data_IF_479329663666
#
_entry.id   IF_479329663666
#
_cell.length_a   1.000
_cell.length_b   1.000
_cell.length_c   1.000
_cell.angle_alpha   90.00
_cell.angle_beta   90.00
_cell.angle_gamma   90.00
#
_symmetry.space_group_name_H-M   'P 1'
#
loop_
_entity.id
_entity.type
_entity.pdbx_description
1 polymer ?
#
# COMPACT_ATOMS: atom_id res chain seq x y z
N UNK A 1 -0.90 18.97 8.43
CA UNK A 1 0.36 19.00 9.17
C UNK A 1 1.05 17.59 9.43
N UNK A 2 0.93 16.35 8.60
CA UNK A 2 1.50 15.18 9.12
C UNK A 2 3.05 15.54 7.52
N UNK A 3 2.74 15.91 6.41
CA UNK A 3 3.75 16.27 5.40
C UNK A 3 4.52 17.16 6.30
N UNK A 4 4.35 18.43 7.02
CA UNK A 4 5.58 19.36 7.60
C UNK A 4 5.98 18.57 8.86
N UNK A 5 5.47 17.65 9.32
CA UNK A 5 5.72 16.97 10.06
C UNK A 5 7.39 16.00 9.83
N UNK A 6 6.82 15.48 8.76
CA UNK A 6 7.66 14.14 8.53
C UNK A 6 8.50 15.47 7.84
N UNK A 7 8.72 16.54 7.21
CA UNK A 7 9.60 17.59 6.43
C UNK A 7 10.31 17.86 7.53
N UNK A 8 10.18 18.15 9.26
CA UNK A 8 10.41 18.26 10.15
C UNK A 8 12.01 17.21 10.48
N UNK A 9 11.55 15.61 10.27
CA UNK A 9 12.12 14.71 11.07
C UNK A 9 13.03 13.89 9.86
N UNK A 10 12.52 13.83 8.75
CA UNK A 10 13.13 12.71 7.56
C UNK A 10 14.00 13.99 6.37
N UNK A 11 13.53 15.58 6.46
CA UNK A 11 14.14 16.54 5.31
C UNK A 11 15.55 16.44 5.31
N UNK A 12 15.88 16.00 4.02
CA UNK A 12 17.13 16.73 3.97
C UNK A 12 17.71 17.56 3.18
N UNK A 13 18.93 18.45 2.94
CA UNK A 13 18.81 19.56 2.15
C UNK A 13 19.26 19.74 0.41
N UNK A 14 19.70 18.09 0.38
CA UNK A 14 20.27 17.98 -1.10
C UNK A 14 19.53 17.03 -1.37
N UNK A 15 18.25 16.19 -1.01
CA UNK A 15 18.02 14.89 -2.08
C UNK A 15 16.55 14.67 -1.83
N UNK A 16 15.71 13.94 -2.78
CA UNK A 16 14.30 13.94 -2.31
C UNK A 16 14.08 12.88 -1.64
N UNK A 17 13.09 13.20 -0.46
CA UNK A 17 12.98 11.54 0.39
C UNK A 17 11.60 11.53 0.69
N UNK A 18 11.15 10.18 0.33
CA UNK A 18 9.66 10.15 0.38
C UNK A 18 9.66 9.33 1.47
N UNK A 19 8.30 9.83 2.55
CA UNK A 19 7.57 8.66 3.64
C UNK A 19 6.34 8.64 3.62
N UNK A 20 6.29 6.83 3.31
CA UNK A 20 5.18 6.36 2.76
C UNK A 20 4.27 5.78 4.13
N UNK A 21 3.04 6.21 4.47
CA UNK A 21 2.85 6.10 6.07
C UNK A 21 1.53 4.90 5.49
N UNK A 22 1.85 3.63 5.92
CA UNK A 22 0.51 2.62 5.50
C UNK A 22 0.04 2.10 6.96
N UNK A 23 -1.37 2.91 7.19
CA UNK A 23 -1.88 2.56 8.17
C UNK A 23 -3.09 1.93 7.12
N UNK A 24 -4.51 1.99 7.75
CA UNK A 24 -5.91 1.17 6.88
C UNK A 24 -6.08 2.20 5.16
N UNK A 25 -5.38 3.22 5.34
CA UNK A 25 -5.25 3.60 4.05
C UNK A 25 -3.70 4.15 3.88
N UNK A 26 -3.20 4.34 2.52
CA UNK A 26 -1.73 4.42 2.07
C UNK A 26 -1.81 5.89 2.18
N UNK A 27 -0.58 6.79 2.28
CA UNK A 27 -0.31 8.01 1.62
C UNK A 27 0.76 8.65 1.90
N UNK A 28 1.64 9.32 0.93
CA UNK A 28 2.90 9.47 0.87
C UNK A 28 2.84 11.11 1.03
N UNK A 29 4.22 11.19 1.62
CA UNK A 29 4.93 12.82 1.75
C UNK A 29 6.14 12.63 0.79
N UNK A 30 6.14 13.98 0.17
CA UNK A 30 7.31 13.82 -1.11
C UNK A 30 8.20 15.23 -0.34
N UNK A 31 9.12 14.82 0.37
CA UNK A 31 9.96 15.98 0.95
C UNK A 31 11.48 16.70 -0.39
N UNK A 32 10.94 17.57 -1.19
CA UNK A 32 12.04 18.10 -1.63
C UNK A 32 12.84 18.94 -0.78
N UNK A 33 14.00 19.04 -1.56
CA UNK A 33 15.12 20.39 -1.30
C UNK A 33 14.19 21.58 -1.37
N UNK A 34 14.43 22.32 -0.36
CA UNK A 34 13.84 23.64 -0.53
C UNK A 34 12.09 24.25 -0.69
N UNK A 35 11.30 23.25 -0.94
CA UNK A 35 10.18 23.23 -1.21
C UNK A 35 9.14 22.77 -0.32
N UNK A 36 7.84 23.22 -0.17
CA UNK A 36 6.93 23.22 0.70
C UNK A 36 6.68 21.08 0.00
N UNK A 37 6.39 20.29 1.05
CA UNK A 37 6.32 18.92 1.26
C UNK A 37 4.89 19.32 0.34
N UNK A 38 4.47 17.87 -0.27
CA UNK A 38 3.52 17.46 -1.14
C UNK A 38 3.09 15.92 -0.04
N UNK A 39 1.45 16.45 0.04
CA UNK A 39 1.44 14.51 0.52
C UNK A 39 -0.13 14.32 0.26
N UNK A 40 -0.54 12.96 -0.32
CA UNK A 40 -1.46 12.70 -0.48
C UNK A 40 -1.59 11.10 -0.42
N UNK A 41 -2.79 10.55 -0.19
CA UNK A 41 -3.13 9.22 -0.46
C UNK A 41 -2.89 8.46 -1.61
N UNK A 42 -2.23 7.30 -1.60
CA UNK A 42 -2.10 6.35 -2.81
C UNK A 42 -3.10 5.68 -2.59
N UNK A 43 -3.55 4.53 -2.15
CA UNK A 43 -5.28 3.95 -2.06
C UNK A 43 -5.07 2.97 -0.70
N UNK A 44 -5.80 1.75 -0.72
CA UNK A 44 -5.54 1.23 0.31
C UNK A 44 -4.13 0.69 0.74
N UNK A 45 -3.87 0.57 2.00
CA UNK A 45 -2.88 0.38 3.12
C UNK A 45 -3.56 -0.93 3.31
N UNK A 46 -3.64 -1.01 4.83
CA UNK A 46 -4.15 -2.44 6.10
C UNK A 46 -5.45 -3.10 5.92
N UNK A 47 -6.42 -2.26 5.21
CA UNK A 47 -7.45 -1.84 5.53
C UNK A 47 -8.15 -3.15 4.73
N UNK A 48 -8.21 -3.33 4.03
CA UNK A 48 -8.63 -4.42 3.06
C UNK A 48 -7.67 -6.16 3.13
N UNK A 49 -6.82 -5.76 3.48
CA UNK A 49 -5.66 -6.97 3.93
C UNK A 49 -6.42 -7.91 5.59
N UNK A 50 -6.48 -6.51 6.31
CA UNK A 50 -7.36 -6.99 7.68
C UNK A 50 -8.45 -7.38 8.16
N UNK A 51 -9.51 -6.91 7.04
CA UNK A 51 -10.61 -7.57 6.74
C UNK A 51 -10.76 -8.65 6.02
N UNK A 52 -9.65 -8.92 5.10
CA UNK A 52 -9.36 -10.46 4.73
C UNK A 52 -9.09 -11.73 5.60
N UNK A 53 -7.85 -11.18 5.95
CA UNK A 53 -7.48 -12.27 7.06
C UNK A 53 -8.42 -12.60 8.29
N UNK A 54 -8.72 -11.42 8.63
CA UNK A 54 -9.93 -12.01 9.70
C UNK A 54 -10.98 -12.49 9.58
N UNK A 55 -11.70 -12.43 8.05
CA UNK A 55 -12.56 -13.30 7.67
C UNK A 55 -12.41 -14.92 7.63
N UNK A 56 -11.15 -15.21 7.25
CA UNK A 56 -10.46 -16.29 6.44
C UNK A 56 -9.91 -17.05 7.73
N UNK A 57 -8.95 -16.55 8.37
CA UNK A 57 -8.28 -16.75 9.40
C UNK A 57 -8.62 -16.45 11.03
N UNK A 58 -9.60 -15.58 11.12
CA UNK A 58 -9.96 -15.03 12.30
C UNK A 58 -9.08 -14.54 13.25
N UNK A 59 -7.90 -14.17 12.67
CA UNK A 59 -6.62 -13.21 13.17
C UNK A 59 -6.93 -12.02 12.64
N UNK A 60 -6.64 -10.64 13.31
CA UNK A 60 -6.99 -9.30 13.02
C UNK A 60 -6.21 -9.01 11.94
N UNK A 61 -5.19 -9.27 11.36
CA UNK A 61 -4.19 -9.12 10.62
C UNK A 61 -3.44 -10.31 10.26
N UNK A 62 -2.35 -10.18 8.88
CA UNK A 62 -1.19 -10.98 8.84
C UNK A 62 -0.43 -10.90 9.19
N UNK A 63 -0.11 -11.97 10.38
CA UNK A 63 1.60 -11.44 10.96
C UNK A 63 2.26 -11.94 9.80
N UNK A 64 3.51 -10.45 10.00
CA UNK A 64 4.42 -10.37 8.65
C UNK A 64 4.67 -10.59 7.66
N UNK A 65 2.93 -10.59 6.97
CA UNK A 65 2.48 -11.32 5.54
C UNK A 65 2.88 -12.37 5.38
N UNK A 66 2.95 -13.23 6.08
CA UNK A 66 3.34 -14.59 5.76
C UNK A 66 2.27 -15.78 5.05
N UNK A 67 1.12 -15.24 5.74
CA UNK A 67 -0.28 -15.80 4.93
C UNK A 67 -0.31 -15.31 3.57
N UNK A 68 -0.44 -14.17 3.35
CA UNK A 68 -0.41 -13.74 2.19
C UNK A 68 0.89 -13.96 1.13
N UNK A 69 2.09 -13.91 1.41
CA UNK A 69 3.05 -14.37 1.15
C UNK A 69 3.16 -15.88 0.70
N UNK A 70 2.29 -16.60 1.34
CA UNK A 70 1.91 -18.11 0.64
C UNK A 70 0.89 -18.27 -0.49
N UNK A 71 0.67 -17.04 -0.85
CA UNK A 71 -0.40 -17.34 -2.62
C UNK A 71 0.11 -16.65 -3.42
N UNK A 72 -0.30 -16.49 -4.16
CA UNK A 72 -0.35 -16.11 -6.05
C UNK A 72 -0.43 -14.90 -6.21
N UNK A 73 0.15 -14.47 -6.95
CA UNK A 73 -0.76 -13.09 -7.72
C UNK A 73 -1.52 -13.19 -8.39
N UNK A 74 -2.85 -12.41 -8.45
CA UNK A 74 -3.81 -12.87 -9.79
C UNK A 74 -3.06 -11.39 -10.54
N UNK A 75 -2.49 -11.00 -11.76
CA UNK A 75 -2.05 -10.25 -12.37
C UNK A 75 -3.36 -9.38 -13.20
N UNK A 76 -4.87 -10.03 -13.55
CA UNK A 76 -5.54 -10.01 -14.54
C UNK A 76 -6.32 -8.95 -13.00
N UNK A 77 -6.93 -9.86 -12.30
CA UNK A 77 -7.52 -8.90 -10.77
C UNK A 77 -6.57 -8.02 -10.39
N UNK A 78 -5.55 -7.71 -10.71
CA UNK A 78 -4.83 -6.52 -10.08
C UNK A 78 -4.84 -5.82 -11.11
N UNK A 79 -4.85 -5.60 -12.33
CA UNK A 79 -5.18 -4.47 -13.34
C UNK A 79 -6.24 -4.03 -13.42
N UNK A 80 -7.52 -5.01 -12.85
CA UNK A 80 -8.77 -4.37 -12.95
C UNK A 80 -9.05 -3.82 -11.84
N UNK A 81 -8.18 -3.99 -10.05
CA UNK A 81 -8.46 -3.37 -9.06
C UNK A 81 -7.57 -1.48 -9.12
N UNK A 82 -6.74 -1.82 -10.14
CA UNK A 82 -5.94 -0.81 -10.35
C UNK A 82 -6.23 0.04 -11.59
N UNK A 83 -7.81 -0.03 -11.97
CA UNK A 83 -8.74 0.12 -13.03
C UNK A 83 -9.61 1.18 -12.14
N UNK A 84 -9.37 1.65 -10.52
CA UNK A 84 -10.39 1.66 -9.77
C UNK A 84 -9.92 3.86 -10.36
N UNK A 85 -10.69 4.32 -10.59
CA UNK A 85 -11.00 6.01 -11.03
C UNK A 85 -9.76 6.60 -10.23
N UNK A 86 -9.93 6.41 -8.76
CA UNK A 86 -9.33 6.66 -7.29
C UNK A 86 -7.74 6.80 -8.25
N UNK A 87 -7.32 5.92 -9.00
CA UNK A 87 -5.79 5.92 -8.95
C UNK A 87 -5.39 6.75 -9.72
N UNK A 88 -6.45 7.11 -11.04
CA UNK A 88 -6.61 8.29 -12.34
C UNK A 88 -6.16 9.50 -11.69
N UNK A 89 -6.80 10.16 -10.48
CA UNK A 89 -6.94 11.31 -9.78
C UNK A 89 -5.84 12.20 -9.42
N UNK A 90 -5.66 12.96 -9.81
CA UNK A 90 -3.93 14.29 -9.71
C UNK A 90 -4.24 14.34 -8.21
N UNK A 91 -3.24 14.70 -7.60
CA UNK A 91 -2.90 15.27 -6.70
C UNK A 91 -3.16 16.85 -6.57
N UNK A 92 -3.91 17.05 -5.05
CA UNK A 92 -3.59 16.39 -3.73
C UNK A 92 -5.25 15.41 -3.91
N UNK A 93 -5.42 14.37 -3.36
CA UNK A 93 -6.35 13.53 -3.46
C UNK A 93 -5.93 12.93 -2.30
N UNK A 94 -7.60 12.30 -1.77
CA UNK A 94 -7.89 11.55 -0.09
C UNK A 94 -8.44 10.70 -1.10
N UNK A 95 -8.61 9.52 -0.09
CA UNK A 95 -9.84 8.30 -0.18
C UNK A 95 -9.49 7.91 1.13
N UNK A 96 -10.71 6.90 1.94
CA UNK A 96 -11.06 6.39 2.79
C UNK A 96 -11.63 4.99 2.66
N UNK A 97 -12.37 4.41 3.95
CA UNK A 97 -13.03 3.24 3.89
C UNK A 97 -14.27 3.69 3.67
N UNK A 98 -14.56 4.74 2.93
CA UNK A 98 -15.86 5.22 2.08
C UNK A 98 -15.88 4.24 0.70
N UNK A 99 -14.77 4.40 0.27
CA UNK A 99 -14.11 3.74 -0.91
C UNK A 99 -13.85 2.32 -0.48
N UNK A 100 -12.61 2.07 -0.56
CA UNK A 100 -11.75 0.93 -0.32
C UNK A 100 -12.76 -0.18 1.05
N UNK A 101 -13.54 -0.64 1.05
CA UNK A 101 -14.09 -0.98 2.08
C UNK A 101 -14.83 -2.59 1.66
N UNK A 102 -15.59 -3.01 2.54
CA UNK A 102 -15.92 -4.70 1.84
C UNK A 102 -16.76 -4.57 0.91
N UNK A 103 -17.72 -3.59 0.42
CA UNK A 103 -18.49 -4.07 -0.17
C UNK A 103 -17.86 -3.23 -1.38
N UNK A 104 -16.80 -2.95 -1.70
CA UNK A 104 -16.01 -2.43 -2.98
C UNK A 104 -15.07 -3.54 -2.80
N UNK A 105 -14.44 -4.47 -2.00
CA UNK A 105 -13.68 -5.44 -1.94
C UNK A 105 -14.87 -7.05 -2.70
N UNK A 106 -15.75 -6.93 -2.04
CA UNK A 106 -16.95 -8.41 -2.67
C UNK A 106 -17.32 -7.96 -4.11
N UNK A 107 -17.56 -6.37 -4.31
CA UNK A 107 -17.81 -6.80 -5.85
C UNK A 107 -16.52 -6.65 -6.93
N UNK A 108 -15.39 -6.42 -6.64
CA UNK A 108 -14.00 -7.05 -7.02
C UNK A 108 -13.85 -8.38 -7.42
N UNK A 109 -14.33 -8.96 -6.16
CA UNK A 109 -14.16 -10.67 -6.37
C UNK A 109 -15.44 -10.69 -7.20
N UNK A 110 -16.61 -10.52 -7.27
CA UNK A 110 -17.49 -11.21 -7.66
C UNK A 110 -17.37 -10.93 -9.27
N UNK A 111 -16.50 -10.04 -10.08
CA UNK A 111 -16.39 -9.43 -10.89
C UNK A 111 -15.77 -10.68 -11.47
N UNK A 112 -14.43 -11.38 -10.89
CA UNK A 112 -13.95 -12.27 -11.12
C UNK A 112 -14.62 -13.96 -10.90
N UNK A 113 -15.86 -13.94 -10.90
CA UNK A 113 -16.61 -15.08 -10.50
C UNK A 113 -15.91 -15.78 -9.33
N UNK A 114 -15.21 -15.02 -8.24
CA UNK A 114 -15.18 -15.18 -6.53
C UNK A 114 -16.25 -15.06 -5.62
N UNK A 115 -16.25 -14.85 -4.55
CA UNK A 115 -16.75 -14.83 -3.27
C UNK A 115 -16.00 -14.28 -2.27
N UNK A 116 -16.54 -13.60 -1.41
CA UNK A 116 -16.00 -13.19 -0.23
C UNK A 116 -16.38 -14.16 0.84
N UNK A 117 -16.66 -15.17 1.16
CA UNK A 117 -17.59 -15.96 1.87
C UNK A 117 -16.35 -16.97 2.92
N UNK A 118 -16.89 -16.80 3.77
CA UNK A 118 -15.84 -17.66 4.70
C UNK A 118 -15.38 -18.96 4.46
N UNK A 119 -15.91 -19.43 3.18
CA UNK A 119 -15.89 -20.80 2.78
C UNK A 119 -15.26 -21.12 1.34
N UNK A 120 -14.62 -19.91 0.76
CA UNK A 120 -13.34 -20.05 -0.13
C UNK A 120 -12.49 -20.94 -0.14
N UNK A 121 -12.16 -21.59 -0.98
CA UNK A 121 -11.00 -22.11 -0.87
C UNK A 121 -9.79 -21.67 -0.56
N UNK A 122 -9.05 -22.83 0.42
CA UNK A 122 -7.86 -21.94 1.18
C UNK A 122 -7.24 -21.43 0.16
N UNK A 123 -6.51 -21.98 -0.95
CA UNK A 123 -5.46 -21.51 -1.83
C UNK A 123 -5.83 -19.60 -1.85
N UNK A 124 -7.44 -19.92 -2.69
CA UNK A 124 -7.66 -18.58 -3.11
C UNK A 124 -8.19 -17.67 -2.82
N UNK A 125 -8.14 -18.41 -0.85
CA UNK A 125 -8.43 -16.91 0.22
C UNK A 125 -6.93 -16.26 0.20
N UNK A 126 -5.88 -17.16 0.33
CA UNK A 126 -4.21 -16.57 0.08
C UNK A 126 -4.27 -16.25 -1.05
N UNK A 127 -4.74 -16.49 -2.17
CA UNK A 127 -4.17 -15.51 -3.59
C UNK A 127 -4.96 -14.27 -3.43
N UNK A 128 -5.99 -14.40 -3.00
CA UNK A 128 -6.83 -12.87 -2.88
C UNK A 128 -5.68 -12.21 -2.02
N UNK A 129 -5.51 -12.46 -0.74
CA UNK A 129 -4.10 -11.99 0.30
C UNK A 129 -2.99 -11.25 -0.71
N UNK A 130 -2.49 -11.98 -1.36
CA UNK A 130 -1.65 -11.81 -1.83
C UNK A 130 -1.71 -10.46 -3.24
N UNK A 131 -2.94 -10.83 -3.66
CA UNK A 131 -3.48 -9.52 -4.63
C UNK A 131 -3.20 -8.57 -4.38
N UNK A 132 -4.19 -8.26 -3.00
CA UNK A 132 -4.49 -7.14 -2.55
C UNK A 132 -3.28 -6.64 -1.47
N UNK A 133 -2.19 -7.04 -1.41
CA UNK A 133 -0.81 -7.16 -1.30
C UNK A 133 -0.17 -6.50 -1.78
N UNK A 134 -0.35 -7.15 -2.92
CA UNK A 134 0.21 -6.25 -4.45
C UNK A 134 -0.38 -5.26 -4.80
N UNK A 135 -1.86 -4.87 -4.66
CA UNK A 135 -2.41 -3.67 -4.90
C UNK A 135 -1.76 -2.71 -4.06
N UNK A 136 -2.08 -2.99 -2.69
CA UNK A 136 -0.94 -1.38 -1.76
C UNK A 136 -0.13 -1.60 -2.29
N UNK A 137 1.15 -2.24 -2.63
CA UNK A 137 2.78 -2.16 -3.05
C UNK A 137 2.49 -1.21 -4.47
N UNK A 138 1.82 -1.92 -5.52
CA UNK A 138 1.91 -1.09 -6.39
C UNK A 138 1.44 0.22 -6.81
N UNK A 139 0.37 0.76 -6.05
CA UNK A 139 -0.25 1.99 -5.63
C UNK A 139 0.54 2.96 -5.13
N UNK A 140 1.16 2.44 -4.11
CA UNK A 140 2.32 3.14 -3.39
C UNK A 140 3.59 3.43 -4.39
N UNK A 141 4.04 2.55 -5.11
CA UNK A 141 4.92 2.59 -6.13
C UNK A 141 4.54 3.39 -7.36
N UNK A 142 3.40 3.16 -7.86
CA UNK A 142 2.90 4.31 -9.29
C UNK A 142 2.60 5.80 -8.38
N UNK A 143 2.47 5.97 -7.35
CA UNK A 143 2.34 7.30 -6.61
C UNK A 143 3.62 8.04 -6.40
N UNK A 144 4.75 7.28 -6.33
CA UNK A 144 5.97 7.53 -5.78
C UNK A 144 6.79 7.92 -7.47
N UNK A 145 6.41 6.44 -7.90
CA UNK A 145 7.10 7.06 -9.65
C UNK A 145 6.69 8.25 -10.19
N UNK A 146 5.19 8.02 -10.50
CA UNK A 146 4.38 9.22 -11.32
C UNK A 146 4.89 10.66 -10.22
N UNK A 147 5.40 10.91 -9.00
CA UNK A 147 4.85 12.21 -7.88
C UNK A 147 6.94 12.10 -8.14
N UNK A 148 7.76 11.22 -7.69
CA UNK A 148 9.09 11.51 -6.82
C UNK A 148 9.83 10.55 -8.03
N UNK A 149 10.13 10.84 -9.10
CA UNK A 149 11.08 9.38 -9.44
C UNK A 149 12.32 9.81 -9.05
N UNK A 150 12.89 10.89 -8.50
CA UNK A 150 14.03 11.17 -8.02
C UNK A 150 14.43 10.90 -6.80
N UNK A 151 13.74 10.19 -6.46
CA UNK A 151 13.67 9.87 -4.77
C UNK A 151 14.75 8.95 -4.76
N UNK A 152 15.61 9.28 -3.36
CA UNK A 152 16.94 8.21 -3.24
C UNK A 152 16.69 7.16 -2.01
N UNK A 153 15.28 7.75 -1.05
CA UNK A 153 14.86 6.74 -0.29
C UNK A 153 13.73 7.38 0.08
N UNK A 154 13.07 6.12 0.49
CA UNK A 154 11.37 5.93 0.81
C UNK A 154 11.65 4.82 2.40
N UNK A 155 11.15 6.06 3.03
CA UNK A 155 10.79 5.64 4.20
C UNK A 155 9.60 5.68 4.86
N UNK A 156 9.01 3.92 4.97
CA UNK A 156 7.76 3.44 5.73
C UNK A 156 7.91 3.43 6.61
N UNK A 157 6.55 3.98 7.29
CA UNK A 157 5.89 4.38 8.46
C UNK A 157 4.71 3.63 8.70
N UNK A 158 4.03 3.42 10.28
CA UNK A 158 2.63 2.86 10.05
C UNK A 158 2.99 1.11 10.56
N UNK A 159 1.44 0.65 10.49
CA UNK A 159 1.64 -0.86 10.56
C UNK A 159 1.89 -1.83 9.47
N UNK A 160 2.09 -1.30 8.09
CA UNK A 160 2.40 -2.29 7.18
C UNK A 160 3.89 -1.83 6.91
N UNK A 161 4.32 -1.08 7.65
CA UNK A 161 6.20 -1.33 7.83
C UNK A 161 6.26 -2.74 8.51
N UNK A 162 5.61 -3.21 9.37
CA UNK A 162 5.82 -4.79 9.80
C UNK A 162 5.35 -5.71 9.28
N UNK A 163 4.92 -5.68 8.13
CA UNK A 163 4.38 -6.14 7.19
C UNK A 163 5.67 -6.80 6.06
N UNK A 164 6.68 -8.16 6.42
CA UNK A 164 7.69 -8.39 5.75
C UNK A 164 7.19 -8.25 3.86
N UNK A 165 6.16 -9.15 3.67
CA UNK A 165 5.57 -9.19 2.39
C UNK A 165 5.26 -8.01 1.76
N UNK A 166 4.82 -7.25 2.51
CA UNK A 166 4.68 -5.72 1.37
C UNK A 166 5.32 -5.03 1.69
N UNK A 167 6.38 -4.99 2.58
CA UNK A 167 8.08 -4.07 2.61
C UNK A 167 8.72 -4.67 1.38
N UNK A 168 8.83 -6.30 1.16
CA UNK A 168 9.58 -6.55 0.01
C UNK A 168 8.95 -6.30 -1.37
N UNK A 169 7.54 -6.39 -1.80
CA UNK A 169 7.11 -6.19 -2.78
C UNK A 169 7.41 -4.58 -3.04
N UNK A 170 7.27 -3.64 -2.30
CA UNK A 170 7.66 -2.12 -2.67
C UNK A 170 8.83 -2.10 -2.80
N UNK A 171 9.71 -2.71 -2.17
CA UNK A 171 11.05 -2.69 -2.49
C UNK A 171 11.19 -3.10 -4.00
N UNK A 172 10.71 -4.33 -4.67
CA UNK A 172 10.39 -5.17 -5.88
C UNK A 172 10.12 -4.04 -6.73
N UNK A 173 9.29 -2.77 -6.49
CA UNK A 173 8.63 -2.23 -7.49
C UNK A 173 9.24 -1.18 -7.51
N UNK A 174 10.53 -0.60 -6.98
CA UNK A 174 11.13 0.32 -6.73
C UNK A 174 12.60 0.22 -7.08
N UNK A 175 13.46 -0.26 -7.30
CA UNK A 175 14.85 -1.20 -7.59
C UNK A 175 15.76 0.26 -7.17
N UNK A 176 15.24 1.48 -7.74
CA UNK A 176 16.61 2.20 -7.92
C UNK A 176 16.65 2.88 -6.79
N UNK A 177 15.34 2.68 -5.90
CA UNK A 177 15.35 3.79 -3.99
C UNK A 177 15.62 2.57 -3.00
N UNK A 178 16.44 3.19 -1.84
CA UNK A 178 16.28 2.48 -0.87
C UNK A 178 14.91 2.56 0.22
N UNK A 179 14.16 1.66 0.19
CA UNK A 179 13.19 1.25 1.01
C UNK A 179 13.32 0.48 2.28
N UNK A 180 13.41 1.69 3.45
CA UNK A 180 13.60 0.76 4.32
C UNK A 180 12.49 1.73 5.19
N UNK A 181 12.00 0.35 6.45
CA UNK A 181 10.94 1.31 7.85
C UNK A 181 11.64 1.92 8.93
N UNK A 182 10.78 3.11 8.88
CA UNK A 182 11.19 4.09 10.07
C UNK A 182 12.23 3.95 10.68
N UNK A 183 12.06 3.25 11.42
CA UNK A 183 13.02 2.56 12.72
C UNK A 183 14.75 2.16 12.41
N UNK A 184 14.58 2.30 11.21
CA UNK A 184 16.01 2.07 10.85
C UNK A 184 16.48 3.52 10.31
N UNK A 185 15.69 4.59 10.45
CA UNK A 185 16.51 5.95 10.73
C UNK A 185 16.58 6.68 11.46
N UNK A 186 16.65 6.30 13.15
CA UNK A 186 17.18 6.30 14.04
C UNK A 186 15.37 6.90 14.99
#
# INVERSE_FOLDING_TARGET
LVPAFHQSLFGHSDKTVVVANIGGMSNISILRPAQAPLGFDCGPGNALLDAWCELHTGQAFDVNGEWGASGEVHEDWLVDALSEPFFALPPPKSTGRDLFNRDWLSNWLASHGQTDGPQADPQQARDVQATLCELSARAIAMAIEQHAPQASDVIVCGGGALNADLMRRIAEQLPSMAVAPSDAWG
#
